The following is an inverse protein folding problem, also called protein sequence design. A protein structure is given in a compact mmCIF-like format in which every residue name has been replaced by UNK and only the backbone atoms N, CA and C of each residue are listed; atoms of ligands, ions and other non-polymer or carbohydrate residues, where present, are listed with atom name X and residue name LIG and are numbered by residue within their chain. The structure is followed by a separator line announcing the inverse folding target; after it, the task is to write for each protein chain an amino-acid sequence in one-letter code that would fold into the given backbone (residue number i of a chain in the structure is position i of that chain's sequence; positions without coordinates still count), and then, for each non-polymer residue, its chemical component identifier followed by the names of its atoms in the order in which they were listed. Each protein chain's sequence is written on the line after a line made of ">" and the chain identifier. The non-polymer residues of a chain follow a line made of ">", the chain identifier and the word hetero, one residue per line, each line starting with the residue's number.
data_IF_814030774311
#
_entry.id   IF_814030774311
#
_cell.length_a   1.000
_cell.length_b   1.000
_cell.length_c   1.000
_cell.angle_alpha   90.00
_cell.angle_beta   90.00
_cell.angle_gamma   90.00
#
_symmetry.space_group_name_H-M   'P 1'
#
loop_
_entity.id
_entity.type
_entity.pdbx_description
1 polymer ?
#
# COMPACT_ATOMS: atom_id res chain seq x y z
N UNK A 1 7.72 23.38 29.28
CA UNK A 1 6.81 23.18 27.98
C UNK A 1 7.91 22.37 26.62
N UNK A 2 7.63 21.05 26.72
CA UNK A 2 8.24 20.20 26.07
C UNK A 2 7.90 20.23 24.62
N UNK A 3 9.01 20.14 24.01
CA UNK A 3 8.69 20.28 22.62
C UNK A 3 7.76 18.76 22.06
N UNK A 4 6.66 18.87 21.73
CA UNK A 4 5.40 17.86 21.38
C UNK A 4 6.81 17.33 19.97
N UNK A 5 7.26 16.73 19.88
CA UNK A 5 7.31 15.75 18.73
C UNK A 5 6.32 15.12 18.11
N UNK A 6 5.89 16.04 16.68
CA UNK A 6 5.10 16.04 15.69
C UNK A 6 5.79 14.67 15.33
N UNK A 7 5.15 13.37 15.26
CA UNK A 7 5.63 11.92 14.70
C UNK A 7 5.97 12.77 12.93
N UNK A 8 6.98 12.36 12.60
CA UNK A 8 7.27 12.75 11.44
C UNK A 8 6.26 11.64 10.58
N UNK A 9 5.13 12.17 9.78
CA UNK A 9 4.52 11.61 8.90
C UNK A 9 5.01 10.82 8.47
N UNK A 10 5.07 9.12 8.07
CA UNK A 10 6.26 8.55 7.27
C UNK A 10 5.19 8.56 5.98
N UNK A 11 6.12 9.62 5.53
CA UNK A 11 4.96 9.89 3.63
C UNK A 11 5.77 8.48 3.01
N UNK A 12 4.39 8.00 2.87
CA UNK A 12 3.49 6.67 1.98
C UNK A 12 4.85 6.58 0.74
N UNK A 13 5.48 5.31 0.55
CA UNK A 13 5.99 5.33 -0.95
C UNK A 13 5.29 5.60 -1.74
N UNK A 14 4.26 5.33 -1.70
CA UNK A 14 2.75 6.25 -2.74
C UNK A 14 1.83 6.52 -2.46
N UNK A 15 1.21 7.80 -3.00
CA UNK A 15 0.16 8.43 -2.85
C UNK A 15 -0.66 8.89 -3.92
N UNK A 16 -1.45 7.70 -4.58
CA UNK A 16 -2.31 8.31 -5.71
C UNK A 16 -3.07 7.48 -5.89
N UNK A 17 -3.72 7.30 -7.73
CA UNK A 17 -4.58 6.62 -7.96
C UNK A 17 -4.37 5.04 -8.85
N UNK A 18 -5.21 3.85 -8.29
CA UNK A 18 -4.93 2.94 -8.25
C UNK A 18 -6.46 2.28 -9.08
N UNK A 19 -5.87 1.18 -9.53
CA UNK A 19 -7.08 0.27 -10.09
C UNK A 19 -7.20 -0.95 -8.97
N UNK A 20 -8.41 -1.21 -8.58
CA UNK A 20 -8.26 -2.72 -8.08
C UNK A 20 -8.71 -3.41 -8.71
N UNK A 21 -8.78 -5.05 -8.85
CA UNK A 21 -9.96 -6.09 -9.51
C UNK A 21 -9.78 -6.95 -8.51
N UNK A 22 -10.58 -7.65 -8.12
CA UNK A 22 -11.36 -8.74 -7.47
C UNK A 22 -11.91 -9.99 -8.74
N UNK A 23 -11.44 -10.88 -8.37
CA UNK A 23 -11.76 -12.14 -9.17
C UNK A 23 -13.42 -11.94 -9.63
N UNK A 24 -13.97 -11.77 -10.47
CA UNK A 24 -15.28 -11.64 -11.02
C UNK A 24 -15.76 -10.71 -10.95
N UNK A 25 -15.22 -9.47 -10.55
CA UNK A 25 -15.99 -8.58 -10.60
C UNK A 25 -15.04 -7.55 -11.31
N UNK A 26 -16.46 -5.99 -11.76
CA UNK A 26 -15.38 -5.00 -12.57
C UNK A 26 -14.22 -4.53 -11.88
N UNK A 27 -13.15 -4.06 -12.58
CA UNK A 27 -12.25 -3.33 -12.10
C UNK A 27 -12.66 -1.31 -11.18
N UNK A 28 -11.86 -0.93 -10.46
CA UNK A 28 -12.34 -0.25 -10.05
C UNK A 28 -11.84 0.63 -9.35
N UNK A 29 -11.64 1.64 -9.92
CA UNK A 29 -10.77 2.91 -9.86
C UNK A 29 -10.94 3.29 -8.37
N UNK A 30 -9.35 3.30 -7.71
CA UNK A 30 -9.53 3.86 -6.29
C UNK A 30 -8.55 4.45 -6.18
N UNK A 31 -8.15 5.12 -4.77
CA UNK A 31 -7.60 6.01 -4.57
C UNK A 31 -6.24 5.44 -3.42
N UNK A 32 -4.91 5.15 -3.55
CA UNK A 32 -4.35 3.94 -2.57
C UNK A 32 -3.00 4.73 -1.93
N UNK A 33 -3.06 4.50 -0.59
CA UNK A 33 -1.49 5.19 0.15
C UNK A 33 -0.42 3.60 0.48
N UNK A 34 0.12 3.56 -0.33
CA UNK A 34 1.08 2.10 -0.19
C UNK A 34 2.62 2.89 0.36
N UNK A 35 3.36 1.82 1.67
CA UNK A 35 4.36 1.64 1.68
C UNK A 35 5.14 0.46 1.92
N UNK A 36 6.20 0.03 2.08
CA UNK A 36 6.94 -1.54 2.42
C UNK A 36 8.25 -1.60 2.82
N UNK A 37 8.59 -2.59 3.29
CA UNK A 37 9.80 -2.96 3.99
C UNK A 37 10.07 -4.11 3.13
N UNK A 38 11.48 -4.18 3.33
CA UNK A 38 12.01 -5.48 3.38
C UNK A 38 11.96 -6.60 5.24
N UNK A 39 10.89 -7.58 5.25
CA UNK A 39 10.59 -8.04 6.46
C UNK A 39 12.48 -8.66 6.48
N UNK A 40 13.06 -8.90 7.87
CA UNK A 40 14.34 -9.44 8.33
C UNK A 40 13.99 -11.12 8.15
N UNK A 41 12.92 -11.20 8.67
CA UNK A 41 12.20 -12.57 9.32
C UNK A 41 12.43 -13.61 8.31
N UNK A 42 12.01 -13.32 7.37
CA UNK A 42 11.85 -14.33 5.91
C UNK A 42 12.16 -13.50 4.80
N UNK A 43 12.95 -12.54 4.47
CA UNK A 43 14.09 -11.76 3.48
C UNK A 43 12.74 -11.40 2.36
N UNK A 44 11.69 -10.83 2.69
CA UNK A 44 10.58 -10.75 1.30
C UNK A 44 10.37 -9.17 1.27
N UNK A 45 9.96 -8.97 0.54
CA UNK A 45 9.50 -7.30 1.00
C UNK A 45 7.76 -7.40 0.97
N UNK A 46 7.93 -6.71 1.88
CA UNK A 46 6.27 -7.06 2.29
C UNK A 46 5.89 -4.90 2.54
N UNK A 47 4.82 -5.59 1.75
CA UNK A 47 3.59 -3.74 1.05
C UNK A 47 2.56 -4.10 1.46
N UNK A 48 2.47 -2.85 2.16
CA UNK A 48 0.82 -2.51 2.89
C UNK A 48 0.15 -0.89 2.94
N UNK A 49 -0.80 -0.93 3.10
CA UNK A 49 -1.53 0.47 2.44
C UNK A 49 -3.01 0.55 3.30
N UNK A 50 -3.51 1.87 2.72
CA UNK A 50 -4.59 2.29 2.73
C UNK A 50 -5.24 2.56 1.35
N UNK A 51 -6.86 1.72 0.76
CA UNK A 51 -7.17 1.51 -0.38
C UNK A 51 -8.66 2.44 0.09
N UNK A 52 -9.01 3.81 -0.49
CA UNK A 52 -10.25 4.59 -0.31
C UNK A 52 -10.96 4.35 -1.85
N UNK A 53 -12.12 4.92 -1.80
CA UNK A 53 -12.84 4.24 -3.13
C UNK A 53 -13.75 3.38 -3.29
N UNK A 54 -13.68 2.13 -2.46
CA UNK A 54 -14.13 1.06 -2.45
C UNK A 54 -15.70 0.71 -2.06
N UNK A 55 -16.35 -0.42 -3.06
CA UNK A 55 -17.79 -0.48 -2.34
C UNK A 55 -17.54 -0.75 -0.85
N UNK A 56 -18.72 -0.56 -0.16
CA UNK A 56 -19.00 -0.98 1.41
C UNK A 56 -18.99 -2.23 1.80
N UNK A 57 -19.51 -3.26 0.72
CA UNK A 57 -20.15 -4.73 1.31
C UNK A 57 -19.29 -5.61 0.60
N UNK A 58 -17.81 -5.15 0.34
CA UNK A 58 -16.53 -6.04 0.44
C UNK A 58 -16.63 -7.21 0.94
N UNK A 59 -16.84 -8.65 1.50
CA UNK A 59 -16.61 -9.15 2.46
C UNK A 59 -15.32 -9.96 2.42
N UNK A 60 -14.87 -9.40 3.73
CA UNK A 60 -13.38 -9.67 4.13
C UNK A 60 -12.70 -11.20 4.72
N UNK A 61 -11.63 -11.31 4.62
CA UNK A 61 -10.39 -10.59 3.62
C UNK A 61 -11.10 -11.14 2.07
N UNK A 62 -10.03 -10.35 1.57
CA UNK A 62 -10.30 -10.49 -0.39
C UNK A 62 -9.00 -10.30 -0.73
N UNK A 63 -8.92 -11.21 -2.00
CA UNK A 63 -8.10 -11.63 -2.90
C UNK A 63 -8.25 -10.38 -3.81
N UNK A 64 -7.13 -9.48 -4.34
CA UNK A 64 -7.34 -8.33 -4.86
C UNK A 64 -5.80 -8.35 -5.83
N UNK A 65 -5.95 -8.06 -6.92
CA UNK A 65 -5.14 -7.32 -7.89
C UNK A 65 -4.74 -6.03 -7.34
N UNK A 66 -3.99 -5.45 -7.26
CA UNK A 66 -3.72 -3.30 -7.31
C UNK A 66 -2.77 -3.54 -8.04
N UNK A 67 -3.48 -2.52 -8.97
CA UNK A 67 -2.30 -1.81 -10.42
C UNK A 67 -2.49 -0.51 -9.97
N UNK A 68 -1.07 -0.30 -10.30
CA UNK A 68 -0.62 1.33 -10.24
C UNK A 68 0.30 1.37 -11.78
N UNK A 69 1.90 0.91 -11.46
CA UNK A 69 2.21 1.04 -12.56
C UNK A 69 2.69 -0.83 -12.81
N UNK A 70 2.42 -1.34 -11.92
CA UNK A 70 2.51 -2.61 -12.14
C UNK A 70 1.14 -3.34 -11.49
N UNK A 71 0.98 -4.51 -11.89
CA UNK A 71 0.27 -5.46 -10.74
C UNK A 71 0.87 -6.59 -10.14
N UNK A 72 0.09 -6.10 -8.94
CA UNK A 72 0.41 -7.09 -7.63
C UNK A 72 -0.75 -7.64 -6.66
N UNK A 73 -0.38 -8.88 -6.55
CA UNK A 73 -1.48 -9.53 -5.49
C UNK A 73 -1.35 -9.16 -4.08
N UNK A 74 -2.63 -9.03 -3.89
CA UNK A 74 -2.76 -8.58 -2.52
C UNK A 74 -3.56 -8.95 -1.84
N UNK A 75 -4.21 -8.82 -0.99
CA UNK A 75 -5.76 -8.74 0.12
C UNK A 75 -5.95 -7.57 0.86
N UNK A 76 -7.34 -7.42 0.47
CA UNK A 76 -7.79 -6.64 1.66
C UNK A 76 -8.28 -7.65 2.96
N UNK A 77 -7.65 -6.32 4.39
CA UNK A 77 -7.71 -7.40 5.63
C UNK A 77 -8.41 -6.73 6.25
N UNK A 78 -8.67 -5.79 6.44
CA UNK A 78 -9.70 -5.02 7.44
C UNK A 78 -10.07 -3.64 6.79
N UNK A 79 -11.51 -3.49 7.29
CA UNK A 79 -12.08 -2.02 6.67
C UNK A 79 -11.94 -1.43 7.99
N UNK A 80 -11.54 -0.07 8.34
CA UNK A 80 -11.30 0.89 8.81
C UNK A 80 -12.90 1.30 9.58
N UNK A 81 -13.20 2.22 10.78
CA UNK A 81 -13.97 2.84 11.02
C UNK A 81 -14.78 4.26 10.19
N UNK A 82 -13.23 4.42 9.20
CA UNK A 82 -13.84 5.78 8.31
C UNK A 82 -13.96 5.07 6.82
N UNK A 83 -14.40 3.84 6.51
CA UNK A 83 -14.53 3.35 5.25
C UNK A 83 -13.70 2.84 4.42
N UNK A 84 -12.13 3.14 4.79
CA UNK A 84 -11.09 2.50 3.79
C UNK A 84 -11.14 1.16 4.41
N UNK A 85 -10.03 0.41 3.05
CA UNK A 85 -9.54 -0.76 3.33
C UNK A 85 -8.07 -0.95 3.80
N UNK A 86 -7.92 -1.90 4.83
CA UNK A 86 -6.66 -2.38 4.70
C UNK A 86 -6.27 -2.86 3.49
N UNK A 87 -5.21 -2.94 2.83
CA UNK A 87 -4.47 -3.84 1.65
C UNK A 87 -2.75 -4.13 1.95
N UNK A 88 -2.55 -5.32 1.83
CA UNK A 88 -0.99 -6.08 2.24
C UNK A 88 -0.76 -6.97 0.94
N UNK A 89 -0.11 -7.53 0.58
CA UNK A 89 0.79 -7.90 0.03
C UNK A 89 2.57 -8.45 -0.03
N UNK A 90 2.95 -9.14 -0.69
CA UNK A 90 4.24 -9.95 -0.62
C UNK A 90 4.92 -9.77 -1.98
N UNK A 91 6.11 -9.08 -1.91
CA UNK A 91 7.01 -9.41 -3.12
C UNK A 91 7.04 -7.72 -3.87
N UNK A 92 7.21 -7.62 -4.93
CA UNK A 92 7.01 -6.77 -5.54
C UNK A 92 5.91 -6.07 -5.18
N UNK A 93 6.11 -4.55 -4.62
CA UNK A 93 5.44 -3.34 -4.67
C UNK A 93 4.59 -3.32 -6.15
N UNK A 94 3.57 -2.46 -6.08
CA UNK A 94 2.60 -2.28 -7.52
C UNK A 94 3.11 -0.78 -7.27
N UNK A 95 4.28 -0.13 -6.87
CA UNK A 95 4.92 1.00 -7.19
C UNK A 95 6.25 1.14 -7.10
N UNK A 96 6.62 2.10 -8.23
CA UNK A 96 8.58 1.88 -8.23
C UNK A 96 8.87 2.51 -6.91
N UNK A 97 9.82 1.42 -6.23
CA UNK A 97 10.52 1.77 -4.96
C UNK A 97 11.34 3.06 -5.26
N UNK A 98 10.84 4.24 -4.59
CA UNK A 98 12.01 5.51 -4.83
C UNK A 98 13.39 4.49 -4.12
N UNK A 99 14.24 4.73 -4.73
CA UNK A 99 15.22 4.53 -4.40
C UNK A 99 15.71 5.41 -3.20
N UNK A 100 15.72 5.00 -1.59
CA UNK A 100 16.10 5.74 -1.15
C UNK A 100 17.34 6.72 -1.75
N UNK A 101 17.22 8.09 -1.64
CA UNK A 101 18.39 8.73 -2.40
C UNK A 101 19.41 8.69 -0.83
N UNK A 102 20.26 7.25 -0.43
CA UNK A 102 21.49 7.08 0.12
C UNK A 102 22.53 7.43 -0.72
N UNK A 103 23.26 8.72 -1.36
CA UNK A 103 24.35 9.26 -0.63
C UNK A 103 25.68 8.34 -0.71
N UNK A 104 25.89 8.81 -2.04
CA UNK A 104 27.16 8.01 -2.56
C UNK A 104 27.83 9.89 -2.34
N UNK A 105 27.92 10.34 -0.71
CA UNK A 105 29.27 11.13 -0.97
C UNK A 105 30.79 10.51 -0.34
N UNK A 106 31.39 10.09 -1.58
CA UNK A 106 32.90 9.76 -1.38
C UNK A 106 33.05 9.88 -2.56
N UNK A 107 34.41 10.26 -3.69
CA UNK A 107 35.01 10.66 -4.32
C UNK A 107 35.57 12.41 -4.68
#
# INVERSE_FOLDING_TARGET
>A
MAPQRVPAAMTPDYDGPAQLRIAGEPQTEVRARLTGHLDPIDGRFHWRGMVFGLPEDIRLPQDVAVIVERCAEGRLTERTPWGSYIVAGVGAPPYQLLEAAESSRAG
#
